data_IF_639834503432
#
_entry.id   IF_639834503432
#
_cell.length_a   1.000
_cell.length_b   1.000
_cell.length_c   1.000
_cell.angle_alpha   90.00
_cell.angle_beta   90.00
_cell.angle_gamma   90.00
#
_symmetry.space_group_name_H-M   'P 1'
#
loop_
_entity.id
_entity.type
_entity.pdbx_description
1 polymer ?
#
# COMPACT_ATOMS: atom_id res chain seq x y z
N UNK A 1 -0.74 10.06 2.69
CA UNK A 1 -0.15 8.86 2.48
C UNK A 1 -0.43 7.68 2.74
N UNK A 2 -0.93 6.60 1.75
CA UNK A 2 -1.50 4.89 2.06
C UNK A 2 -1.06 4.17 2.31
N UNK A 3 -0.09 4.07 0.97
CA UNK A 3 1.26 2.74 1.15
C UNK A 3 2.42 3.21 1.83
N UNK A 4 2.85 4.37 1.53
CA UNK A 4 4.45 4.57 1.44
C UNK A 4 4.83 4.09 3.04
N UNK A 5 4.51 4.48 4.32
CA UNK A 5 4.77 3.89 5.41
C UNK A 5 4.36 2.24 5.78
N UNK A 6 3.39 1.86 4.32
CA UNK A 6 2.91 0.31 4.74
C UNK A 6 1.65 0.44 5.66
N UNK A 7 0.72 1.46 5.73
CA UNK A 7 -0.39 1.39 6.59
C UNK A 7 -1.40 0.63 5.78
N UNK A 8 -1.45 0.62 4.35
CA UNK A 8 -2.27 -0.22 3.49
C UNK A 8 -1.45 -0.64 2.10
N UNK A 9 -2.21 -1.67 1.31
CA UNK A 9 -1.37 -2.20 0.24
C UNK A 9 -1.60 -1.52 -0.92
N UNK A 10 -1.21 -1.91 -2.24
CA UNK A 10 -1.64 -1.38 -3.58
C UNK A 10 -2.76 -2.43 -3.80
N UNK A 11 -2.63 -3.25 -2.91
CA UNK A 11 -4.36 -4.48 -4.02
C UNK A 11 -5.81 -3.40 -3.06
N UNK A 12 -5.03 -3.38 -1.45
CA UNK A 12 -6.39 -2.63 -1.01
C UNK A 12 -6.64 -1.21 -1.87
N UNK A 13 -5.87 -0.78 -2.61
CA UNK A 13 -6.55 0.52 -3.10
C UNK A 13 -6.77 0.44 -4.38
N UNK A 14 -6.63 -0.62 -5.19
CA UNK A 14 -7.27 -1.15 -6.20
C UNK A 14 -8.54 -1.39 -5.85
N UNK A 15 -8.83 -2.45 -5.10
CA UNK A 15 -10.50 -3.39 -4.94
C UNK A 15 -11.00 -1.76 -4.33
N UNK A 16 -10.40 -0.71 -3.62
CA UNK A 16 -10.99 0.45 -3.66
C UNK A 16 -11.45 1.76 -4.60
N UNK A 17 -10.77 0.70 -6.00
CA UNK A 17 -10.62 2.05 -6.99
C UNK A 17 -10.38 2.88 -7.12
N UNK A 18 -8.84 3.07 -5.94
CA UNK A 18 -8.49 4.17 -6.23
C UNK A 18 -7.42 4.32 -7.52
N UNK A 19 -6.78 3.36 -7.84
CA UNK A 19 -5.79 2.57 -8.55
C UNK A 19 -6.06 1.39 -9.76
N UNK A 20 -5.95 1.64 -10.75
CA UNK A 20 -5.55 1.00 -12.09
C UNK A 20 -4.44 0.17 -12.31
N UNK A 21 -4.29 -1.18 -12.22
CA UNK A 21 -3.56 -1.74 -13.18
C UNK A 21 -3.37 -1.63 -14.70
N UNK A 22 -2.26 -1.30 -15.01
CA UNK A 22 -1.59 -1.02 -16.02
C UNK A 22 -0.74 -2.04 -17.01
N UNK A 23 -0.41 -2.76 -16.14
CA UNK A 23 0.09 -4.32 -16.53
C UNK A 23 0.53 -4.97 -15.49
N UNK A 24 -0.09 -6.50 -16.33
CA UNK A 24 -0.38 -7.59 -16.02
C UNK A 24 0.63 -8.01 -14.16
N UNK A 25 0.48 -8.21 -13.61
CA UNK A 25 0.73 -8.44 -11.63
C UNK A 25 1.86 -7.31 -11.36
N UNK A 26 1.59 -5.69 -11.84
CA UNK A 26 2.04 -4.64 -11.30
C UNK A 26 1.58 -3.89 -9.76
N UNK A 27 0.44 -4.50 -9.66
CA UNK A 27 -0.37 -4.49 -8.49
C UNK A 27 0.70 -5.40 -7.23
N UNK A 28 0.55 -6.85 -7.58
CA UNK A 28 1.07 -7.75 -6.89
C UNK A 28 2.65 -7.81 -6.71
N UNK A 29 3.59 -6.92 -7.57
CA UNK A 29 5.19 -6.72 -7.51
C UNK A 29 5.07 -5.13 -6.59
N UNK A 30 4.31 -3.99 -6.88
CA UNK A 30 3.76 -3.03 -5.74
C UNK A 30 4.17 -3.27 -4.33
N UNK A 31 2.90 -4.16 -4.37
CA UNK A 31 2.69 -5.05 -2.96
C UNK A 31 4.06 -5.36 -2.16
N UNK A 32 4.89 -6.36 -3.06
CA UNK A 32 5.86 -6.98 -2.48
C UNK A 32 7.08 -6.55 -2.07
N UNK A 33 7.09 -4.92 -3.17
CA UNK A 33 7.99 -4.01 -2.91
C UNK A 33 8.20 -3.14 -1.62
N UNK A 34 7.38 -2.77 -1.74
CA UNK A 34 6.20 -2.11 -0.35
C UNK A 34 6.33 -2.61 0.99
N UNK A 35 6.20 -3.87 1.07
CA UNK A 35 5.78 -4.67 2.08
C UNK A 35 6.59 -4.25 3.32
N UNK A 36 6.20 -4.23 4.44
CA UNK A 36 6.91 -4.07 5.71
C UNK A 36 6.09 -4.86 6.98
N UNK A 37 7.01 -5.35 7.72
CA UNK A 37 6.73 -6.67 9.03
C UNK A 37 5.77 -5.74 9.43
N UNK A 38 5.85 -4.14 9.84
CA UNK A 38 5.13 -3.98 10.71
C UNK A 38 3.91 -2.62 10.23
N UNK A 39 3.31 -2.50 10.46
CA UNK A 39 2.33 -1.29 10.61
C UNK A 39 2.84 -0.26 11.25
N UNK A 40 2.96 0.86 10.27
CA UNK A 40 2.93 2.02 10.73
C UNK A 40 2.19 2.89 12.09
N UNK A 41 2.78 3.47 13.36
CA UNK A 41 2.69 4.02 14.39
C UNK A 41 2.46 5.48 14.42
N UNK A 42 1.76 6.03 14.98
CA UNK A 42 1.98 7.51 15.88
C UNK A 42 1.87 7.86 17.09
N UNK A 43 2.93 7.62 17.61
CA UNK A 43 2.85 7.43 19.21
C UNK A 43 2.50 8.76 20.03
N UNK A 44 2.97 9.90 19.14
CA UNK A 44 2.48 11.56 19.35
C UNK A 44 1.74 11.94 18.43
N UNK A 45 0.39 12.78 19.67
CA UNK A 45 -0.51 13.82 19.11
C UNK A 45 0.20 14.81 19.17
N UNK A 46 0.63 15.82 18.09
CA UNK A 46 0.81 17.31 18.34
C UNK A 46 -0.22 18.06 17.18
#
# INVERSE_FOLDING_TARGET
GAVYLGGFGFRDLHRAGRIAERSEGAIRRADALFATDRAPYCPEIF
#
